data_IF_066022176938
#
_entry.id   IF_066022176938
#
_cell.length_a   1.000
_cell.length_b   1.000
_cell.length_c   1.000
_cell.angle_alpha   90.00
_cell.angle_beta   90.00
_cell.angle_gamma   90.00
#
_symmetry.space_group_name_H-M   'P 1'
#
loop_
_entity.id
_entity.type
_entity.pdbx_description
1 polymer ?
#
# COMPACT_ATOMS: atom_id res chain seq x y z
N UNK A 1 -20.53 31.56 3.10
CA UNK A 1 -19.64 30.95 4.14
C UNK A 1 -19.61 29.84 3.35
N UNK A 2 -17.86 29.66 3.24
CA UNK A 2 -17.31 28.50 2.52
C UNK A 2 -17.30 27.84 3.91
N UNK A 3 -17.20 26.13 3.14
CA UNK A 3 -17.12 25.62 4.08
C UNK A 3 -15.95 24.53 3.37
N UNK A 4 -14.85 24.90 4.35
CA UNK A 4 -13.83 24.17 4.74
C UNK A 4 -14.07 23.10 3.98
N UNK A 5 -12.43 22.93 2.70
CA UNK A 5 -12.01 21.71 2.50
C UNK A 5 -12.05 20.49 3.60
N UNK A 6 -12.41 19.44 3.40
CA UNK A 6 -11.76 18.66 3.98
C UNK A 6 -10.33 18.18 3.45
N UNK A 7 -9.52 18.05 4.15
CA UNK A 7 -8.28 18.59 3.91
C UNK A 7 -7.73 16.75 3.99
N UNK A 8 -8.07 15.87 2.77
CA UNK A 8 -7.39 14.58 2.37
C UNK A 8 -5.67 14.69 3.19
N UNK A 9 -5.62 14.26 4.05
CA UNK A 9 -4.24 14.13 4.56
C UNK A 9 -3.39 13.14 3.63
N UNK A 10 -2.39 14.20 2.69
CA UNK A 10 -1.80 13.30 2.05
C UNK A 10 -0.54 13.44 2.18
N UNK A 11 -0.30 12.13 3.05
CA UNK A 11 0.72 11.69 4.09
C UNK A 11 1.49 11.12 3.13
N UNK A 12 2.92 12.18 2.75
CA UNK A 12 4.19 11.33 1.87
C UNK A 12 4.60 10.06 2.15
N UNK A 13 4.23 8.80 1.08
CA UNK A 13 4.35 8.10 1.74
C UNK A 13 6.43 7.85 1.74
N UNK A 14 6.52 8.49 0.96
CA UNK A 14 8.06 8.16 0.97
C UNK A 14 8.84 8.52 2.76
N UNK A 15 8.18 9.30 3.50
CA UNK A 15 8.59 9.51 4.36
C UNK A 15 8.42 8.81 5.94
N UNK A 16 7.54 7.24 5.25
CA UNK A 16 7.07 6.47 6.36
C UNK A 16 8.33 5.94 7.05
N UNK A 17 8.50 5.48 8.19
CA UNK A 17 10.00 4.75 8.80
C UNK A 17 9.55 3.21 8.26
N UNK A 18 8.32 2.64 8.59
CA UNK A 18 8.16 1.29 8.25
C UNK A 18 8.35 0.99 6.44
N UNK A 19 8.75 -0.18 6.51
CA UNK A 19 9.43 -0.39 5.44
C UNK A 19 7.94 -1.70 4.93
N UNK A 20 7.79 -1.59 3.91
CA UNK A 20 6.66 -2.29 3.27
C UNK A 20 7.14 -2.83 2.04
N UNK A 21 6.79 -4.26 1.98
CA UNK A 21 6.85 -4.99 1.03
C UNK A 21 5.62 -5.98 0.58
N UNK A 22 6.19 -6.36 -0.55
CA UNK A 22 4.93 -7.01 -1.35
C UNK A 22 5.40 -8.55 -1.76
N UNK A 23 4.86 -9.71 -2.15
CA UNK A 23 4.93 -11.11 -2.15
C UNK A 23 3.87 -11.49 -3.03
N UNK A 24 4.32 -12.00 -3.76
CA UNK A 24 3.64 -13.04 -5.23
C UNK A 24 4.88 -13.98 -5.64
N UNK A 25 4.13 -14.93 -6.31
CA UNK A 25 4.88 -16.08 -6.94
C UNK A 25 6.34 -16.48 -6.17
N UNK A 26 6.71 -16.14 -4.91
CA UNK A 26 7.71 -15.98 -4.61
C UNK A 26 8.97 -15.08 -4.94
N UNK A 27 8.47 -13.91 -5.42
CA UNK A 27 8.96 -12.84 -5.31
C UNK A 27 8.69 -11.88 -4.29
N UNK A 28 9.66 -11.28 -3.47
CA UNK A 28 9.34 -10.09 -2.50
C UNK A 28 10.03 -8.86 -2.98
N UNK A 29 9.25 -7.96 -3.03
CA UNK A 29 10.12 -6.48 -3.81
C UNK A 29 9.13 -5.15 -2.49
N UNK A 30 9.66 -4.03 -2.35
CA UNK A 30 9.56 -2.83 -1.63
C UNK A 30 8.54 -2.17 -2.38
N UNK A 31 7.53 -1.85 -1.70
CA UNK A 31 6.21 -0.87 -2.14
C UNK A 31 6.87 0.34 -2.17
N UNK A 32 7.74 0.95 -1.46
CA UNK A 32 8.52 2.55 -1.82
C UNK A 32 9.47 2.38 -3.56
N UNK A 33 9.33 1.93 -4.28
CA UNK A 33 9.76 1.58 -5.45
C UNK A 33 8.95 1.52 -6.60
N UNK A 34 7.83 2.26 -7.54
CA UNK A 34 7.38 1.54 -8.56
C UNK A 34 7.76 0.88 -9.25
N UNK A 35 9.15 0.94 -9.80
CA UNK A 35 9.78 0.01 -10.65
C UNK A 35 9.58 -1.14 -9.69
N UNK A 36 9.80 -1.91 -8.60
CA UNK A 36 9.86 -3.05 -7.98
C UNK A 36 8.29 -3.23 -7.93
N UNK A 37 7.05 -2.60 -7.75
CA UNK A 37 5.74 -2.75 -8.09
C UNK A 37 5.39 -3.25 -9.42
N UNK A 38 6.14 -2.59 -10.28
CA UNK A 38 5.82 -3.10 -11.96
C UNK A 38 6.50 -4.31 -12.10
N UNK A 39 7.97 -4.25 -11.62
CA UNK A 39 8.89 -5.92 -11.87
C UNK A 39 7.70 -7.14 -11.18
N UNK A 40 6.78 -6.95 -10.31
CA UNK A 40 6.09 -8.08 -10.07
C UNK A 40 4.97 -8.95 -11.03
N UNK A 41 5.16 -7.74 -12.29
CA UNK A 41 3.58 -8.29 -13.34
C UNK A 41 2.77 -9.17 -12.93
N UNK A 42 1.97 -8.26 -11.87
CA UNK A 42 0.90 -8.72 -11.24
C UNK A 42 -0.39 -8.78 -12.68
N UNK A 43 -1.29 -10.14 -12.32
CA UNK A 43 -1.87 -10.29 -13.24
C UNK A 43 -3.44 -10.22 -12.37
N UNK A 44 -4.71 -10.26 -13.27
CA UNK A 44 -6.09 -10.24 -12.80
C UNK A 44 -6.28 -11.20 -11.48
N UNK A 45 -6.44 -11.31 -10.59
CA UNK A 45 -6.73 -12.52 -9.51
C UNK A 45 -5.95 -12.94 -9.24
N UNK A 46 -4.70 -12.65 -9.25
CA UNK A 46 -3.20 -12.98 -8.06
C UNK A 46 -3.55 -12.58 -6.64
N UNK A 47 -3.02 -13.42 -5.85
CA UNK A 47 -2.87 -13.10 -4.26
C UNK A 47 -1.78 -12.22 -4.30
N UNK A 48 -1.65 -11.47 -3.52
CA UNK A 48 -0.33 -10.48 -3.37
C UNK A 48 -0.57 -10.12 -2.03
N UNK A 49 0.74 -10.61 -1.21
CA UNK A 49 0.73 -10.67 0.33
C UNK A 49 1.55 -9.27 0.68
N UNK A 50 1.03 -8.53 1.36
CA UNK A 50 1.94 -7.27 2.37
C UNK A 50 2.38 -7.44 3.67
N UNK A 51 3.70 -6.89 3.54
CA UNK A 51 3.83 -7.15 4.97
C UNK A 51 4.92 -5.78 5.13
N UNK A 52 4.74 -5.37 6.33
CA UNK A 52 5.33 -4.22 7.10
C UNK A 52 5.96 -4.36 8.19
N UNK A 53 7.04 -3.55 7.99
CA UNK A 53 8.18 -3.56 9.12
C UNK A 53 8.45 -2.46 9.73
N UNK A 54 8.24 -2.19 10.68
CA UNK A 54 8.66 -0.84 11.36
C UNK A 54 8.12 -0.60 12.88
N UNK A 55 7.89 0.88 13.67
CA UNK A 55 7.27 1.24 14.80
C UNK A 55 5.94 1.39 14.72
N UNK A 56 5.57 1.66 13.39
CA UNK A 56 3.97 2.11 12.46
C UNK A 56 3.10 1.27 11.51
N UNK A 57 4.15 0.22 11.76
CA UNK A 57 3.30 -1.18 10.96
C UNK A 57 1.68 -1.09 11.00
N UNK A 58 1.33 -0.88 11.63
CA UNK A 58 -0.62 -0.96 12.05
C UNK A 58 -1.18 -0.07 11.05
N UNK A 59 -0.25 1.02 11.12
CA UNK A 59 -1.36 2.82 10.82
C UNK A 59 -0.90 2.21 8.87
N UNK A 60 0.57 1.89 8.56
CA UNK A 60 0.77 1.28 7.87
C UNK A 60 0.51 0.20 6.88
N UNK A 61 -0.08 -0.49 7.14
CA UNK A 61 -1.26 -1.87 6.64
C UNK A 61 -2.37 -1.31 6.77
N UNK A 62 -2.94 -0.64 7.30
CA UNK A 62 -4.33 -0.01 7.45
C UNK A 62 -4.47 1.16 6.46
N UNK A 63 -3.47 2.03 6.30
CA UNK A 63 -3.71 2.85 5.17
C UNK A 63 -3.63 2.29 4.03
N UNK A 64 -2.76 1.11 3.39
CA UNK A 64 -2.76 0.48 2.50
C UNK A 64 -4.12 -0.27 1.98
N UNK A 65 -4.62 -0.93 2.85
CA UNK A 65 -5.95 -1.54 2.65
C UNK A 65 -7.14 -0.02 2.31
N UNK A 66 -7.21 0.74 2.65
CA UNK A 66 -7.96 2.13 2.77
C UNK A 66 -7.58 2.30 0.86
N UNK A 67 -6.48 2.80 0.65
CA UNK A 67 -6.22 2.55 -0.51
C UNK A 67 -6.53 2.01 -1.45
N UNK A 68 -6.26 0.88 -1.68
CA UNK A 68 -6.47 -0.22 -2.23
C UNK A 68 -8.27 -0.93 -2.48
N UNK A 69 -9.28 -0.67 -1.14
CA UNK A 69 -9.98 -0.59 -1.26
C UNK A 69 -10.86 1.00 -2.30
N UNK A 70 -10.09 2.10 -2.09
CA UNK A 70 -10.95 3.34 -2.44
C UNK A 70 -10.15 3.44 -4.21
N UNK A 71 -9.49 2.49 -4.34
CA UNK A 71 -8.75 2.91 -5.73
C UNK A 71 -9.57 1.82 -6.67
N UNK A 72 -9.79 0.90 -6.14
CA UNK A 72 -10.37 -0.27 -6.87
C UNK A 72 -9.47 -1.41 -7.23
N UNK A 73 -7.97 -1.56 -6.48
CA UNK A 73 -7.15 -2.23 -7.49
C UNK A 73 -6.97 -3.63 -6.57
N UNK A 74 -7.85 -4.43 -5.67
CA UNK A 74 -8.05 -5.30 -5.06
C UNK A 74 -9.06 -5.77 -3.98
N UNK A 75 -9.16 -6.76 -3.32
CA UNK A 75 -9.90 -7.11 -2.69
C UNK A 75 -9.25 -7.98 -1.23
N UNK A 76 -9.32 -7.52 -0.36
CA UNK A 76 -8.60 -7.64 1.24
C UNK A 76 -8.94 -9.26 1.71
N UNK A 77 -8.02 -10.05 2.09
CA UNK A 77 -8.29 -11.41 2.19
C UNK A 77 -7.58 -11.29 3.83
N UNK A 78 -8.43 -11.86 4.86
CA UNK A 78 -7.98 -12.32 6.23
C UNK A 78 -6.88 -13.06 6.11
#
# INVERSE_FOLDING_TARGET
MRMESTRVQQRHWSILPAAVFAETNGKKVTMKSILGVLSLGLEAGETITFFAEGEDEAEVIAAFEEIFTREGLGIIHD
#
